data_IF_567469314159
#
_entry.id   IF_567469314159
#
_cell.length_a   1.000
_cell.length_b   1.000
_cell.length_c   1.000
_cell.angle_alpha   90.00
_cell.angle_beta   90.00
_cell.angle_gamma   90.00
#
_symmetry.space_group_name_H-M   'P 1'
#
loop_
_entity.id
_entity.type
_entity.pdbx_description
1 polymer ?
#
# COMPACT_ATOMS: atom_id res chain seq x y z
N UNK A 1 -31.18 8.56 -4.37
CA UNK A 1 -30.08 7.85 -3.27
C UNK A 1 -28.26 8.34 -3.56
N UNK A 2 -27.71 7.98 -2.23
CA UNK A 2 -26.61 8.14 -1.89
C UNK A 2 -25.77 7.33 -3.09
N UNK A 3 -24.72 7.85 -3.77
CA UNK A 3 -23.62 7.52 -5.33
C UNK A 3 -23.11 6.12 -4.35
N UNK A 4 -22.53 6.09 -3.41
CA UNK A 4 -22.26 5.05 -2.38
C UNK A 4 -22.90 3.44 -2.21
N UNK A 5 -24.09 3.80 -2.10
CA UNK A 5 -25.22 2.43 -2.40
C UNK A 5 -25.04 2.26 -3.59
N UNK A 6 -25.11 2.72 -4.73
CA UNK A 6 -25.05 2.15 -5.49
C UNK A 6 -23.66 1.46 -6.08
N UNK A 7 -22.51 2.24 -5.89
CA UNK A 7 -21.42 1.33 -6.00
C UNK A 7 -21.44 0.18 -4.92
N UNK A 8 -21.90 0.22 -3.93
CA UNK A 8 -21.69 -1.11 -3.05
C UNK A 8 -23.20 -2.07 -3.88
N UNK A 9 -24.05 -1.65 -4.58
CA UNK A 9 -24.86 -2.67 -5.22
C UNK A 9 -24.00 -2.87 -6.29
N UNK A 10 -23.21 -2.31 -7.09
CA UNK A 10 -22.65 -3.10 -8.12
C UNK A 10 -21.44 -3.55 -7.67
N UNK A 11 -20.56 -3.67 -6.80
CA UNK A 11 -19.81 -4.40 -6.38
C UNK A 11 -20.72 -5.84 -6.03
N UNK A 12 -21.31 -6.03 -5.25
CA UNK A 12 -21.98 -6.96 -5.00
C UNK A 12 -22.58 -8.23 -6.08
N UNK A 13 -23.34 -7.47 -7.11
CA UNK A 13 -23.26 -8.24 -8.27
C UNK A 13 -22.11 -8.49 -8.50
N UNK A 14 -20.70 -8.44 -8.97
CA UNK A 14 -19.62 -8.13 -9.84
C UNK A 14 -18.87 -9.41 -8.36
N UNK A 15 -18.99 -9.26 -7.25
CA UNK A 15 -18.52 -10.54 -6.22
C UNK A 15 -19.72 -11.74 -6.78
N UNK A 16 -20.91 -12.05 -6.93
CA UNK A 16 -21.49 -12.64 -7.39
C UNK A 16 -21.41 -13.81 -8.65
N UNK A 17 -21.15 -12.61 -9.68
CA UNK A 17 -20.63 -13.14 -10.85
C UNK A 17 -19.03 -13.48 -10.85
N UNK A 18 -18.46 -13.08 -10.07
CA UNK A 18 -16.95 -13.67 -10.91
C UNK A 18 -16.43 -14.35 -9.18
N UNK A 19 -17.19 -14.51 -8.14
CA UNK A 19 -16.76 -15.56 -7.25
C UNK A 19 -15.81 -15.12 -6.35
N UNK A 20 -15.64 -13.78 -6.42
CA UNK A 20 -14.16 -13.32 -5.37
C UNK A 20 -14.44 -12.60 -4.36
N UNK A 21 -13.80 -13.20 -3.40
CA UNK A 21 -13.97 -13.13 -2.12
C UNK A 21 -14.70 -11.83 -1.58
N UNK A 22 -15.68 -11.66 -0.56
CA UNK A 22 -15.80 -9.88 -0.13
C UNK A 22 -14.95 -9.71 0.83
N UNK A 23 -14.50 -10.35 1.88
CA UNK A 23 -12.86 -9.81 1.93
C UNK A 23 -12.03 -9.13 1.95
N UNK A 24 -11.76 -9.19 0.59
CA UNK A 24 -10.78 -7.88 -0.15
C UNK A 24 -11.20 -6.62 -0.34
N UNK A 25 -12.92 -6.27 -0.09
CA UNK A 25 -13.09 -5.11 -0.35
C UNK A 25 -13.58 -4.65 1.13
N UNK A 26 -13.98 -6.21 1.99
CA UNK A 26 -13.72 -5.10 3.73
C UNK A 26 -12.78 -5.18 4.49
N UNK A 27 -11.66 -5.41 3.82
CA UNK A 27 -10.12 -5.47 4.61
C UNK A 27 -9.79 -3.86 4.56
N UNK A 28 -10.17 -3.24 3.39
CA UNK A 28 -10.12 -1.79 2.95
C UNK A 28 -10.83 -1.02 4.13
N UNK A 29 -11.47 -1.56 4.65
CA UNK A 29 -12.44 -0.56 5.31
C UNK A 29 -11.90 -0.86 6.45
N UNK A 30 -11.22 -1.97 7.27
CA UNK A 30 -10.04 -1.88 8.66
C UNK A 30 -8.65 -0.72 7.97
N UNK A 31 -8.45 -0.28 7.31
CA UNK A 31 -7.78 0.77 7.14
C UNK A 31 -8.26 2.22 6.94
N UNK A 32 -9.66 1.99 6.46
CA UNK A 32 -10.31 3.56 6.72
C UNK A 32 -10.77 3.77 8.06
N UNK A 33 -11.23 2.72 9.14
CA UNK A 33 -11.58 2.82 10.34
C UNK A 33 -10.07 2.97 11.28
N UNK A 34 -9.10 2.58 10.81
CA UNK A 34 -7.41 3.33 11.17
C UNK A 34 -7.06 4.76 10.92
N UNK A 35 -7.59 4.78 9.86
CA UNK A 35 -7.29 6.54 8.95
C UNK A 35 -7.78 7.23 9.86
N UNK A 36 -9.33 6.81 9.81
CA UNK A 36 -10.11 7.92 10.91
C UNK A 36 -9.96 7.60 12.60
N UNK A 37 -9.22 6.91 13.60
CA UNK A 37 -9.19 6.41 14.71
C UNK A 37 -8.26 6.81 15.38
N UNK A 38 -6.91 6.24 14.99
CA UNK A 38 -5.62 6.13 14.66
C UNK A 38 -4.69 6.77 13.85
N UNK A 39 -3.95 7.67 13.87
CA UNK A 39 -3.22 8.33 13.01
C UNK A 39 -1.15 7.97 13.13
N UNK A 40 -1.21 7.27 13.94
CA UNK A 40 -0.04 6.60 14.43
C UNK A 40 1.09 5.45 13.89
N UNK A 41 1.99 5.67 13.71
CA UNK A 41 2.26 4.45 12.79
C UNK A 41 3.57 4.26 14.14
N UNK A 42 3.65 3.46 14.87
CA UNK A 42 4.47 3.35 15.38
C UNK A 42 6.19 2.56 14.84
N UNK A 43 6.16 1.56 14.36
CA UNK A 43 7.02 1.21 13.84
C UNK A 43 6.76 0.50 12.14
N UNK A 44 8.13 0.01 12.12
CA UNK A 44 7.89 -0.68 10.31
C UNK A 44 6.59 -1.68 10.42
N UNK A 45 6.49 -2.02 11.48
CA UNK A 45 5.67 -3.34 11.13
C UNK A 45 4.42 -3.01 11.19
N UNK A 46 3.66 -2.04 12.12
CA UNK A 46 3.36 -1.58 11.79
C UNK A 46 2.73 -0.80 10.71
N UNK A 47 3.47 -0.24 10.26
CA UNK A 47 3.07 0.18 8.43
C UNK A 47 3.17 -0.36 7.77
N UNK A 48 3.65 -2.04 7.77
CA UNK A 48 3.62 -3.02 6.67
C UNK A 48 2.21 -3.61 7.14
N UNK A 49 1.60 -3.86 8.46
CA UNK A 49 0.18 -4.06 8.97
C UNK A 49 -0.63 -3.00 8.59
N UNK A 50 -0.87 -1.54 8.02
CA UNK A 50 -1.43 -1.48 7.33
C UNK A 50 -1.58 -1.50 6.16
N UNK A 51 -0.39 -1.52 5.48
CA UNK A 51 -0.76 -1.75 3.87
C UNK A 51 -0.73 -3.56 3.76
N UNK A 52 -1.11 -4.27 4.60
CA UNK A 52 -1.75 -5.33 4.15
C UNK A 52 -3.30 -5.09 4.15
N UNK A 53 -3.91 -3.98 4.85
CA UNK A 53 -4.97 -3.89 5.07
C UNK A 53 -5.62 -2.44 3.55
N UNK A 54 -4.76 -1.99 3.81
CA UNK A 54 -5.19 -0.86 2.54
C UNK A 54 -4.58 -0.50 1.17
N UNK A 55 -4.12 -1.62 1.19
CA UNK A 55 -2.92 -2.06 -0.84
C UNK A 55 -2.90 -3.71 -0.55
N UNK A 56 -2.62 -4.36 -0.03
CA UNK A 56 -3.06 -6.08 -0.52
C UNK A 56 -4.15 -6.31 -0.98
N UNK A 57 -5.54 -6.12 -0.32
CA UNK A 57 -6.47 -6.48 -0.63
C UNK A 57 -6.94 -6.23 -2.40
N UNK A 58 -6.71 -5.12 -2.61
CA UNK A 58 -6.73 -4.56 -4.24
C UNK A 58 -5.85 -5.83 -5.27
N UNK A 59 -4.24 -6.04 -4.62
CA UNK A 59 -3.51 -6.71 -5.63
C UNK A 59 -4.18 -8.31 -5.65
N UNK A 60 -5.20 -8.95 -4.31
CA UNK A 60 -5.44 -10.50 -4.31
C UNK A 60 -6.85 -10.12 -4.75
N UNK A 61 -7.80 -9.33 -5.06
CA UNK A 61 -8.58 -9.38 -5.96
C UNK A 61 -8.53 -9.26 -7.45
N UNK A 62 -7.67 -8.57 -7.73
CA UNK A 62 -7.28 -8.66 -9.38
C UNK A 62 -6.73 -9.78 -9.92
N UNK A 63 -5.86 -10.80 -8.67
CA UNK A 63 -5.33 -11.83 -8.92
C UNK A 63 -6.68 -12.78 -8.74
N UNK A 64 -7.61 -12.63 -7.68
CA UNK A 64 -8.52 -13.83 -8.00
C UNK A 64 -9.43 -13.67 -9.10
N UNK A 65 -9.81 -12.06 -9.30
CA UNK A 65 -10.72 -11.80 -10.72
C UNK A 65 -10.51 -12.69 -11.82
N UNK A 66 -8.72 -12.73 -11.78
CA UNK A 66 -8.03 -13.36 -13.01
C UNK A 66 -8.12 -14.82 -12.92
N UNK A 67 -8.36 -15.68 -12.19
CA UNK A 67 -8.52 -16.74 -11.65
C UNK A 67 -7.35 -17.15 -10.85
N UNK A 68 -6.07 -16.19 -10.93
CA UNK A 68 -4.61 -16.70 -10.35
C UNK A 68 -4.81 -17.54 -9.41
N UNK A 69 -3.25 -18.10 -9.35
CA UNK A 69 -2.89 -19.33 -7.93
C UNK A 69 -2.69 -18.11 -6.38
N UNK A 70 -3.34 -18.03 -5.24
CA UNK A 70 -2.91 -17.80 -4.45
C UNK A 70 -1.58 -17.92 -3.92
N UNK A 71 -0.90 -19.04 -4.49
CA UNK A 71 0.73 -18.75 -4.63
C UNK A 71 0.94 -17.46 -4.90
N UNK A 72 0.53 -17.21 -5.70
CA UNK A 72 1.04 -15.42 -5.97
C UNK A 72 0.38 -14.03 -5.08
N UNK A 73 -0.06 -14.35 -4.18
CA UNK A 73 -0.59 -13.72 -3.18
C UNK A 73 0.36 -12.90 -2.10
N UNK A 74 1.70 -13.63 -1.88
CA UNK A 74 3.01 -13.59 -1.07
C UNK A 74 3.75 -12.23 -2.11
N UNK A 75 3.56 -12.13 -3.42
CA UNK A 75 4.91 -11.62 -4.40
C UNK A 75 4.00 -10.36 -4.80
N UNK A 76 2.73 -10.46 -5.10
CA UNK A 76 1.44 -9.29 -5.40
C UNK A 76 1.10 -8.20 -3.75
N UNK A 77 1.18 -9.02 -2.33
CA UNK A 77 1.28 -8.08 -1.30
C UNK A 77 2.54 -7.09 -0.79
N UNK A 78 3.52 -8.30 -1.37
CA UNK A 78 5.11 -7.27 -1.43
C UNK A 78 5.29 -6.12 -2.28
N UNK A 79 4.54 -6.21 -3.93
CA UNK A 79 4.28 -5.38 -4.66
C UNK A 79 3.67 -3.88 -4.57
N UNK A 80 2.17 -4.67 -3.45
CA UNK A 80 1.27 -3.43 -3.22
C UNK A 80 1.61 -2.56 -2.02
N UNK A 81 2.88 -3.40 -1.00
CA UNK A 81 3.10 -2.70 -0.16
C UNK A 81 3.99 -1.36 -0.34
N UNK A 82 5.16 -2.21 -1.44
CA UNK A 82 6.14 -1.10 -1.45
C UNK A 82 5.38 0.57 -2.35
N UNK A 83 4.73 -0.49 -3.64
CA UNK A 83 3.69 0.96 -4.09
C UNK A 83 2.80 1.83 -2.65
N UNK A 84 2.26 1.04 -2.17
CA UNK A 84 1.58 1.64 -1.08
C UNK A 84 2.47 3.09 -0.07
N UNK A 85 3.73 2.14 0.31
CA UNK A 85 4.65 2.86 0.72
C UNK A 85 5.38 4.53 -0.28
N UNK A 86 5.30 3.74 -1.17
CA UNK A 86 5.74 5.18 -2.20
C UNK A 86 5.17 5.99 -2.25
N UNK A 87 3.58 5.62 -2.42
CA UNK A 87 2.54 6.62 -2.29
C UNK A 87 2.48 7.08 -0.75
N UNK A 88 2.83 7.07 0.22
CA UNK A 88 2.84 7.78 1.29
C UNK A 88 4.55 8.75 1.17
N UNK A 89 5.43 8.49 1.07
CA UNK A 89 6.47 9.29 0.43
C UNK A 89 6.05 10.18 -0.37
N UNK A 90 5.49 10.06 -1.50
CA UNK A 90 5.26 10.92 -2.53
C UNK A 90 4.16 12.33 -1.82
N UNK A 91 3.24 11.85 -0.88
CA UNK A 91 2.35 12.21 -0.18
C UNK A 91 2.47 13.27 1.12
N UNK A 92 3.63 12.70 1.45
CA UNK A 92 3.68 13.27 3.12
C UNK A 92 3.44 14.46 3.25
N UNK A 93 3.65 15.41 2.70
CA UNK A 93 3.40 16.96 3.42
C UNK A 93 1.82 17.08 2.98
N UNK A 94 1.34 16.36 2.15
CA UNK A 94 -0.04 16.59 2.04
C UNK A 94 -0.97 15.79 2.85
N UNK A 95 -0.91 14.65 3.06
CA UNK A 95 -1.49 13.90 4.28
C UNK A 95 -1.02 14.37 5.93
N UNK A 96 0.12 14.81 5.91
CA UNK A 96 0.10 15.89 7.26
C UNK A 96 -0.74 17.05 7.15
N UNK A 97 -0.47 17.95 6.27
CA UNK A 97 -1.14 19.35 6.58
C UNK A 97 -2.42 18.98 6.27
N UNK A 98 -3.39 18.24 5.32
CA UNK A 98 -4.63 18.58 4.98
C UNK A 98 -5.12 17.44 6.31
N UNK A 99 -5.13 15.94 6.25
CA UNK A 99 -5.33 14.87 7.19
C UNK A 99 -4.75 14.84 8.04
N UNK A 100 -4.36 15.33 8.84
CA UNK A 100 -3.33 15.09 10.22
C UNK A 100 -2.66 13.49 10.49
N UNK A 101 -2.23 13.16 9.05
CA UNK A 101 -1.70 12.04 8.99
C UNK A 101 -0.21 12.08 8.86
N UNK A 102 0.64 10.64 9.47
CA UNK A 102 1.87 10.90 9.31
C UNK A 102 1.95 9.28 9.18
N UNK A 103 2.62 8.35 8.05
CA UNK A 103 2.67 7.31 7.85
C UNK A 103 4.36 6.86 8.21
N UNK A 104 4.98 7.60 8.49
CA UNK A 104 6.57 7.64 8.65
C UNK A 104 6.42 6.56 10.28
N UNK A 105 7.42 5.84 10.50
CA UNK A 105 7.63 5.17 11.80
C UNK A 105 7.96 6.34 12.59
N UNK A 106 7.00 5.91 13.99
CA UNK A 106 7.44 6.99 15.03
C UNK A 106 8.57 6.61 15.87
N UNK A 107 9.30 5.31 15.73
CA UNK A 107 10.61 4.77 16.47
C UNK A 107 11.86 5.45 15.42
N UNK A 108 11.38 5.70 14.01
CA UNK A 108 12.47 5.94 13.02
C UNK A 108 12.66 7.90 12.88
N UNK A 109 11.63 7.84 13.24
CA UNK A 109 11.92 9.70 13.74
C UNK A 109 12.09 9.97 15.23
N UNK A 110 12.19 9.10 15.90
CA UNK A 110 12.15 9.52 17.07
C UNK A 110 13.62 9.45 16.78
N UNK A 111 14.23 8.01 16.77
CA UNK A 111 15.69 8.02 16.15
C UNK A 111 16.44 9.01 15.58
N UNK A 112 15.92 9.85 14.99
CA UNK A 112 16.69 11.11 14.09
C UNK A 112 15.89 12.33 14.36
N UNK A 113 15.86 12.26 15.28
CA UNK A 113 15.37 13.68 15.71
C UNK A 113 14.24 14.12 15.04
N UNK A 114 13.44 13.76 14.23
CA UNK A 114 12.26 14.16 13.80
C UNK A 114 11.08 14.22 14.26
N UNK A 115 10.31 15.19 13.56
CA UNK A 115 8.92 15.03 14.51
C UNK A 115 8.18 15.46 12.93
N UNK A 116 6.64 14.91 13.29
CA UNK A 116 6.30 14.81 12.12
C UNK A 116 5.64 16.37 11.28
N UNK A 117 5.72 17.78 12.09
CA UNK A 117 6.08 18.57 11.56
C UNK A 117 6.94 19.20 10.62
N UNK A 118 7.90 18.16 10.76
CA UNK A 118 9.46 18.36 9.99
C UNK A 118 8.85 18.23 8.43
N UNK A 119 7.79 17.77 8.04
CA UNK A 119 7.66 17.25 6.59
C UNK A 119 7.24 18.23 6.63
N UNK A 120 6.63 19.93 6.58
CA UNK A 120 6.46 20.57 6.28
C UNK A 120 6.83 22.04 5.65
N UNK A 121 8.40 21.39 6.39
CA UNK A 121 9.61 22.51 6.11
C UNK A 121 9.34 22.24 4.08
N UNK A 122 10.18 23.75 3.63
CA UNK A 122 10.54 23.36 2.23
C UNK A 122 11.74 22.49 1.56
N UNK A 123 12.37 22.24 2.70
CA UNK A 123 13.48 21.22 2.82
C UNK A 123 13.31 20.04 3.70
N UNK A 124 13.56 18.85 3.62
CA UNK A 124 13.85 17.73 4.15
C UNK A 124 15.23 17.67 4.86
N UNK A 125 14.92 17.76 6.22
CA UNK A 125 16.14 17.89 7.74
C UNK A 125 16.74 16.47 7.28
N UNK A 126 18.35 16.78 7.05
CA UNK A 126 18.97 15.30 7.39
C UNK A 126 18.52 14.22 8.22
N UNK A 127 17.60 14.23 9.37
CA UNK A 127 17.02 13.47 9.78
C UNK A 127 15.89 12.94 8.94
N UNK A 128 15.19 13.75 8.54
CA UNK A 128 13.96 13.31 7.74
C UNK A 128 14.43 12.46 6.77
N UNK A 129 15.36 12.74 5.58
CA UNK A 129 16.18 12.18 5.02
C UNK A 129 16.21 10.67 5.16
N UNK A 130 17.16 10.87 5.97
CA UNK A 130 17.58 9.36 6.81
C UNK A 130 16.23 8.43 6.90
N UNK A 131 15.38 8.87 7.37
CA UNK A 131 13.61 8.16 7.64
C UNK A 131 12.89 7.77 6.47
N UNK A 132 12.76 8.43 5.35
CA UNK A 132 12.94 8.55 4.17
C UNK A 132 13.43 7.41 3.36
N UNK A 133 15.10 7.00 3.58
CA UNK A 133 15.82 6.31 3.13
C UNK A 133 15.61 5.29 3.74
N UNK A 134 15.39 4.76 5.16
CA UNK A 134 15.22 3.79 5.26
C UNK A 134 13.83 2.94 4.79
N UNK A 135 12.62 4.06 4.20
CA UNK A 135 11.52 3.56 4.30
C UNK A 135 11.84 3.24 2.45
N UNK A 136 12.68 4.05 1.47
CA UNK A 136 13.11 2.98 0.35
C UNK A 136 13.67 2.16 0.52
N UNK A 137 14.42 1.78 1.41
CA UNK A 137 15.17 0.09 1.66
C UNK A 137 14.32 -0.82 1.81
N UNK A 138 13.39 -0.38 2.30
CA UNK A 138 11.83 -1.28 2.66
C UNK A 138 11.85 -1.86 1.78
N UNK A 139 11.25 -0.34 0.65
CA UNK A 139 10.90 -0.71 -1.09
C UNK A 139 11.49 -1.87 -1.68
N UNK A 140 13.16 -1.30 -1.16
CA UNK A 140 13.78 -2.18 -2.33
C UNK A 140 13.65 -3.73 -1.97
N UNK A 141 13.42 -4.01 -0.62
CA UNK A 141 13.49 -5.57 0.32
C UNK A 141 12.04 -6.23 -0.53
N UNK A 142 10.92 -4.91 -0.52
CA UNK A 142 9.82 -5.57 -1.14
C UNK A 142 9.74 -6.00 -2.38
N UNK A 143 10.27 -4.83 -3.18
CA UNK A 143 10.21 -5.33 -4.67
C UNK A 143 11.05 -6.35 -5.17
N UNK A 144 12.32 -6.56 -4.56
CA UNK A 144 12.69 -7.82 -4.54
C UNK A 144 12.25 -8.69 -4.42
N UNK A 145 11.38 -9.21 -3.31
CA UNK A 145 10.23 -10.51 -2.71
C UNK A 145 9.11 -10.54 -4.01
N UNK A 146 8.74 -9.22 -4.37
CA UNK A 146 7.95 -9.11 -5.54
C UNK A 146 8.50 -9.60 -7.09
N UNK A 147 9.92 -9.45 -7.16
CA UNK A 147 10.55 -10.20 -8.36
C UNK A 147 9.85 -11.19 -9.21
N UNK A 148 9.20 -12.19 -8.32
CA UNK A 148 8.85 -13.11 -8.97
C UNK A 148 7.62 -13.25 -9.19
N UNK A 149 6.58 -11.86 -9.22
CA UNK A 149 5.47 -12.21 -9.51
C UNK A 149 4.97 -12.47 -10.61
N UNK A 150 5.70 -11.38 -11.53
CA UNK A 150 5.35 -12.29 -13.17
C UNK A 150 5.38 -13.19 -13.74
N UNK A 151 6.00 -14.09 -13.47
CA UNK A 151 6.21 -15.54 -13.75
C UNK A 151 5.66 -16.03 -13.27
N UNK A 152 4.57 -16.35 -12.00
CA UNK A 152 2.83 -16.95 -11.61
C UNK A 152 1.76 -16.22 -11.88
N UNK A 153 2.21 -15.44 -12.61
CA UNK A 153 0.58 -14.78 -13.61
C UNK A 153 0.50 -15.10 -14.46
N UNK A 154 -1.05 -16.10 -14.63
CA UNK A 154 -1.30 -16.56 -16.09
C UNK A 154 -1.49 -15.60 -17.49
N UNK A 155 -2.67 -15.01 -16.93
CA UNK A 155 -2.70 -13.71 -17.59
C UNK A 155 -1.54 -13.05 -18.22
N UNK A 156 -1.94 -12.63 -19.10
CA UNK A 156 -0.88 -11.79 -20.31
C UNK A 156 -1.11 -10.51 -19.90
N UNK A 157 -2.16 -9.88 -20.02
CA UNK A 157 -2.25 -8.14 -19.64
C UNK A 157 -1.58 -8.07 -18.00
N UNK A 158 -2.01 -8.88 -17.55
CA UNK A 158 -1.84 -8.52 -16.09
C UNK A 158 -0.16 -8.96 -16.03
N UNK A 159 0.44 -9.86 -16.34
CA UNK A 159 1.99 -10.34 -15.99
C UNK A 159 3.03 -8.61 -16.84
N UNK A 160 1.99 -8.46 -17.90
CA UNK A 160 2.92 -7.32 -18.48
C UNK A 160 2.96 -6.09 -17.39
N UNK A 161 1.99 -5.61 -17.25
CA UNK A 161 1.15 -4.90 -16.23
C UNK A 161 2.18 -4.80 -14.90
N UNK A 162 2.39 -6.00 -14.04
CA UNK A 162 2.75 -5.99 -12.68
C UNK A 162 4.63 -6.30 -13.31
N UNK A 163 5.39 -6.62 -14.35
CA UNK A 163 6.58 -6.84 -15.22
C UNK A 163 6.89 -5.12 -14.89
N UNK A 164 6.21 -4.24 -16.16
CA UNK A 164 6.60 -2.70 -16.27
C UNK A 164 6.54 -2.35 -14.97
N UNK A 165 5.87 -2.66 -13.63
CA UNK A 165 5.42 -1.93 -12.17
C UNK A 165 7.06 -1.70 -11.98
N UNK A 166 7.42 -3.48 -11.52
CA UNK A 166 8.45 -4.02 -10.98
C UNK A 166 10.21 -3.06 -11.94
N UNK A 167 9.59 -3.49 -13.38
CA UNK A 167 10.82 -2.94 -14.05
C UNK A 167 11.45 -1.53 -13.69
N UNK A 168 9.82 -0.68 -13.39
CA UNK A 168 10.05 0.94 -13.45
C UNK A 168 10.91 1.11 -11.77
N UNK A 169 10.55 0.43 -10.72
CA UNK A 169 10.56 -0.16 -9.33
C UNK A 169 12.28 -0.08 -8.90
N UNK A 170 13.30 -0.67 -10.17
CA UNK A 170 14.31 -1.12 -10.67
C UNK A 170 15.55 0.49 -10.83
N UNK A 171 14.68 1.48 -11.14
CA UNK A 171 15.02 2.72 -11.92
C UNK A 171 15.60 3.63 -11.13
#
# INVERSE_FOLDING_TARGET
GRRDAATAAALRRSLDETGVPVEHATDLIVAFIRDATTPRTPDMAALLDYCRYSAAPVGRYLLDLHGESRASWPASDALCASLQILNHLQDLKGDWRDLGRCYLPDDLMAAHGVRPDDVLEERASPGLRLVMDRLLDECDRLNAAAATLPGLIRDRRMRLEAATILALARR
#
